data_IF_048072797342
#
_entry.id   IF_048072797342
#
_cell.length_a   1.000
_cell.length_b   1.000
_cell.length_c   1.000
_cell.angle_alpha   90.00
_cell.angle_beta   90.00
_cell.angle_gamma   90.00
#
_symmetry.space_group_name_H-M   'P 1'
#
loop_
_entity.id
_entity.type
_entity.pdbx_description
1 polymer ?
#
# COMPACT_ATOMS: atom_id res chain seq x y z
N UNK A 1 12.57 -34.23 -5.15
CA UNK A 1 11.92 -32.98 -4.86
C UNK A 1 13.19 -32.20 -4.67
N UNK A 2 13.15 -30.28 -5.61
CA UNK A 2 13.79 -29.61 -6.06
C UNK A 2 13.23 -28.57 -5.13
N UNK A 3 14.17 -28.39 -3.59
CA UNK A 3 14.03 -27.19 -3.08
C UNK A 3 14.69 -26.06 -4.23
N UNK A 4 13.41 -25.44 -3.77
CA UNK A 4 12.96 -23.77 -4.19
C UNK A 4 14.25 -23.03 -3.65
N UNK A 5 15.51 -22.70 -3.60
CA UNK A 5 16.04 -22.03 -2.78
C UNK A 5 15.62 -20.44 -2.88
N UNK A 6 15.08 -20.43 -2.15
CA UNK A 6 14.44 -18.21 -2.23
C UNK A 6 15.96 -17.80 -1.93
N UNK A 7 16.15 -16.96 -2.73
CA UNK A 7 17.13 -16.01 -2.59
C UNK A 7 16.46 -15.68 -0.93
N UNK A 8 17.86 -15.19 -0.17
CA UNK A 8 17.45 -14.41 0.57
C UNK A 8 17.29 -12.90 -0.22
N UNK A 9 16.10 -12.00 0.66
CA UNK A 9 15.83 -10.38 0.60
C UNK A 9 17.38 -10.18 0.65
N UNK A 10 18.28 -8.78 -0.68
CA UNK A 10 18.57 -7.92 0.06
C UNK A 10 18.18 -6.98 0.82
N UNK A 11 19.56 -6.42 1.98
CA UNK A 11 18.83 -5.34 2.81
C UNK A 11 18.36 -4.01 2.27
N UNK A 12 17.29 -3.80 2.03
CA UNK A 12 16.44 -2.96 1.92
C UNK A 12 17.55 -1.46 2.85
N UNK A 13 17.44 -1.14 1.49
CA UNK A 13 18.02 0.80 2.18
C UNK A 13 16.93 1.34 2.95
N UNK A 14 16.65 1.20 4.25
CA UNK A 14 15.86 1.91 4.49
C UNK A 14 16.16 3.53 5.07
N UNK A 15 17.53 3.79 4.49
CA UNK A 15 17.68 5.45 4.91
C UNK A 15 17.86 6.22 3.12
N UNK A 16 17.29 5.28 2.34
CA UNK A 16 17.26 5.66 1.02
C UNK A 16 15.97 6.51 0.63
N UNK A 17 16.46 7.09 -0.37
CA UNK A 17 15.55 8.39 -0.96
C UNK A 17 13.90 8.08 -1.46
N UNK A 18 12.54 9.08 -1.69
CA UNK A 18 11.77 8.31 -2.79
C UNK A 18 11.34 7.36 -3.89
N UNK A 19 12.79 7.88 -4.48
CA UNK A 19 12.85 7.10 -5.93
C UNK A 19 13.71 5.61 -5.66
N UNK A 20 14.58 5.38 -4.64
CA UNK A 20 15.10 4.12 -4.03
C UNK A 20 13.75 3.49 -3.70
N UNK A 21 12.89 3.81 -2.30
CA UNK A 21 11.96 3.21 -2.33
C UNK A 21 10.70 2.78 -3.52
N UNK A 22 10.72 3.22 -4.45
CA UNK A 22 9.55 3.30 -5.68
C UNK A 22 10.23 1.64 -6.34
N UNK A 23 11.53 2.04 -6.64
CA UNK A 23 12.41 1.12 -7.31
C UNK A 23 12.19 -0.55 -6.41
N UNK A 24 12.15 -0.16 -5.72
CA UNK A 24 12.00 -1.62 -4.66
C UNK A 24 10.95 -2.16 -4.62
N UNK A 25 9.59 -1.08 -4.46
CA UNK A 25 8.14 -1.37 -4.76
C UNK A 25 8.17 -2.44 -6.09
N UNK A 26 9.14 -1.82 -7.24
CA UNK A 26 8.91 -2.14 -8.66
C UNK A 26 9.54 -3.60 -8.21
N UNK A 27 10.57 -3.63 -7.88
CA UNK A 27 11.27 -5.00 -7.69
C UNK A 27 10.43 -6.18 -6.90
N UNK A 28 9.58 -5.59 -5.86
CA UNK A 28 9.06 -6.59 -5.22
C UNK A 28 7.31 -6.96 -6.05
N UNK A 29 6.90 -6.29 -6.83
CA UNK A 29 5.38 -5.98 -7.59
C UNK A 29 5.39 -7.44 -8.33
N UNK A 30 6.10 -8.17 -8.81
CA UNK A 30 5.93 -9.25 -9.59
C UNK A 30 5.97 -10.61 -8.49
N UNK A 31 5.87 -10.52 -7.49
CA UNK A 31 6.05 -11.74 -6.64
C UNK A 31 4.56 -11.49 -5.61
N UNK A 32 3.68 -10.65 -6.51
CA UNK A 32 1.97 -10.28 -5.93
C UNK A 32 1.34 -9.86 -6.96
N UNK A 33 0.52 -11.46 -7.37
CA UNK A 33 -0.39 -11.69 -8.40
C UNK A 33 -1.40 -10.64 -8.38
N UNK A 34 -1.24 -9.28 -8.95
CA UNK A 34 -2.36 -8.58 -9.36
C UNK A 34 -3.84 -9.35 -9.22
N UNK A 35 -5.32 -9.24 -8.56
CA UNK A 35 -6.11 -9.22 -8.70
C UNK A 35 -6.57 -8.85 -10.76
N UNK A 36 -7.21 -10.00 -11.07
CA UNK A 36 -7.60 -9.49 -12.72
C UNK A 36 -8.55 -8.38 -12.44
N UNK A 37 -7.88 -7.52 -13.37
CA UNK A 37 -8.22 -6.28 -13.16
C UNK A 37 -9.77 -6.13 -14.10
N UNK A 38 -11.11 -6.36 -13.14
CA UNK A 38 -12.48 -6.02 -13.59
C UNK A 38 -12.29 -4.47 -13.95
N UNK A 39 -12.80 -3.93 -14.84
CA UNK A 39 -13.21 -2.40 -15.08
C UNK A 39 -14.19 -2.43 -13.98
N UNK A 40 -14.29 -1.75 -12.96
CA UNK A 40 -15.70 -1.42 -12.37
C UNK A 40 -16.29 -0.51 -12.91
N UNK A 41 -17.44 -1.20 -13.00
CA UNK A 41 -18.69 -0.18 -13.93
C UNK A 41 -18.95 1.07 -12.78
N UNK A 42 -19.20 1.85 -12.98
CA UNK A 42 -19.89 2.94 -12.10
C UNK A 42 -20.85 2.56 -11.08
N UNK A 43 -20.75 2.37 -10.00
CA UNK A 43 -21.82 2.14 -8.75
C UNK A 43 -22.57 3.78 -8.32
N UNK A 44 -23.65 3.55 -7.75
CA UNK A 44 -24.41 4.74 -7.07
C UNK A 44 -23.66 4.95 -6.20
N UNK A 45 -23.30 6.22 -5.43
CA UNK A 45 -22.72 6.20 -4.30
C UNK A 45 -23.37 5.67 -2.76
N UNK A 46 -24.64 5.49 -2.80
CA UNK A 46 -25.80 4.94 -1.74
C UNK A 46 -24.75 3.46 -1.80
N UNK A 47 -24.19 2.52 -2.98
CA UNK A 47 -23.99 1.38 -2.53
C UNK A 47 -22.51 1.49 -2.23
N UNK A 48 -22.09 2.30 -2.11
CA UNK A 48 -20.49 2.46 -0.94
C UNK A 48 -20.82 2.45 0.28
N UNK A 49 -20.22 1.01 0.85
CA UNK A 49 -20.59 0.85 2.34
C UNK A 49 -19.18 2.22 2.56
N UNK A 50 -19.62 3.18 3.00
CA UNK A 50 -18.84 3.97 3.78
C UNK A 50 -18.25 3.82 5.16
N UNK A 51 -16.58 3.83 4.97
CA UNK A 51 -15.99 3.37 7.01
C UNK A 51 -16.37 4.90 7.26
N UNK A 52 -17.28 4.90 8.43
CA UNK A 52 -17.35 5.82 9.56
C UNK A 52 -16.28 6.19 10.27
N UNK A 53 -15.02 6.97 10.14
CA UNK A 53 -14.43 7.55 10.83
C UNK A 53 -15.14 8.21 12.53
N UNK A 54 -14.36 7.86 13.70
CA UNK A 54 -15.12 8.56 14.82
C UNK A 54 -13.96 10.35 14.88
N UNK A 55 -14.46 11.33 14.98
CA UNK A 55 -14.32 12.42 15.21
C UNK A 55 -12.67 12.40 16.15
N UNK A 56 -12.81 11.87 17.30
CA UNK A 56 -11.60 11.98 18.12
C UNK A 56 -10.49 11.06 17.33
N UNK A 57 -10.33 9.99 16.43
CA UNK A 57 -9.77 9.13 16.00
C UNK A 57 -9.03 9.96 14.21
N UNK A 58 -9.92 11.30 14.04
CA UNK A 58 -9.39 12.25 12.98
C UNK A 58 -8.87 13.06 13.64
N UNK A 59 -8.95 13.74 14.71
CA UNK A 59 -8.25 14.73 15.68
C UNK A 59 -7.23 13.93 15.83
N UNK A 60 -6.89 12.83 15.93
CA UNK A 60 -5.63 12.27 16.28
C UNK A 60 -4.85 12.04 15.28
N UNK A 61 -5.04 12.11 14.14
CA UNK A 61 -3.97 12.70 13.15
C UNK A 61 -4.01 14.07 12.88
N UNK A 62 -5.03 14.89 13.02
CA UNK A 62 -4.73 16.47 12.46
C UNK A 62 -3.52 17.37 13.63
N UNK A 63 -3.59 16.47 14.80
CA UNK A 63 -2.52 16.69 15.72
C UNK A 63 -1.05 16.22 15.35
N UNK A 64 -0.87 15.27 14.19
CA UNK A 64 0.05 14.95 13.99
C UNK A 64 0.61 16.27 12.29
N UNK A 65 1.88 16.39 12.75
CA UNK A 65 2.60 17.14 11.88
C UNK A 65 3.16 16.79 10.70
N UNK A 66 2.84 15.71 10.53
CA UNK A 66 3.69 14.59 9.07
C UNK A 66 1.57 14.64 8.57
N UNK A 67 0.79 14.82 8.85
CA UNK A 67 -0.40 14.33 8.56
C UNK A 67 -1.77 15.78 8.50
N UNK A 68 -1.21 16.68 9.14
CA UNK A 68 -2.23 17.55 9.54
C UNK A 68 -2.75 18.73 8.39
N UNK A 69 -1.87 18.81 7.47
CA UNK A 69 -2.00 19.88 6.33
C UNK A 69 -2.45 19.18 4.76
#
# INVERSE_FOLDING_TARGET
>A
MTNLRTADPAPADLDGDLASLRGDCARMSPRWSAPAHVSARPVPVSLLHGVRVPQTSARLLEAMSDYGD
#
